data_IF_467982787047
#
_entry.id   IF_467982787047
#
_cell.length_a   1.000
_cell.length_b   1.000
_cell.length_c   1.000
_cell.angle_alpha   90.00
_cell.angle_beta   90.00
_cell.angle_gamma   90.00
#
_symmetry.space_group_name_H-M   'P 1'
#
loop_
_entity.id
_entity.type
_entity.pdbx_description
1 polymer ?
#
# COMPACT_ATOMS: atom_id res chain seq x y z
N UNK A 1 13.86 1.43 27.52
CA UNK A 1 12.90 0.92 26.81
C UNK A 1 12.97 -0.84 26.54
N UNK A 2 11.92 -1.15 26.53
CA UNK A 2 12.27 -2.45 26.31
C UNK A 2 11.14 -2.94 25.38
N UNK A 3 11.88 -3.78 24.09
CA UNK A 3 11.21 -4.39 22.56
C UNK A 3 10.76 -5.49 22.48
N UNK A 4 10.05 -6.12 21.86
CA UNK A 4 9.64 -7.21 21.77
C UNK A 4 10.50 -8.18 21.23
N UNK A 5 10.93 -9.38 21.62
CA UNK A 5 11.82 -10.32 20.77
C UNK A 5 11.62 -10.56 19.48
N UNK A 6 9.88 -10.52 18.84
CA UNK A 6 9.79 -10.50 17.52
C UNK A 6 10.10 -9.13 16.65
N UNK A 7 11.40 -8.31 17.33
CA UNK A 7 11.69 -7.11 16.71
C UNK A 7 13.30 -7.19 17.08
N UNK A 8 13.77 -7.26 15.85
CA UNK A 8 15.26 -7.03 15.47
C UNK A 8 15.81 -5.76 15.13
N UNK A 9 16.23 -5.21 16.48
CA UNK A 9 16.89 -4.22 16.64
C UNK A 9 18.49 -3.47 16.19
N UNK A 10 18.99 -4.75 15.79
CA UNK A 10 20.41 -4.90 15.64
C UNK A 10 21.35 -3.65 14.42
N UNK A 11 20.43 -3.33 13.07
CA UNK A 11 20.51 -2.91 12.11
C UNK A 11 19.34 -2.28 11.73
N UNK A 12 19.15 -1.10 10.78
CA UNK A 12 18.41 -0.96 10.09
C UNK A 12 18.57 -1.45 8.73
N UNK A 13 17.03 -1.92 7.92
CA UNK A 13 17.65 -2.46 6.82
C UNK A 13 18.18 -1.90 5.74
N UNK A 14 18.95 -2.34 4.71
CA UNK A 14 20.01 -1.34 3.69
C UNK A 14 19.30 -0.36 3.03
N UNK A 15 17.63 -0.22 3.39
CA UNK A 15 17.27 1.31 2.47
C UNK A 15 17.46 2.02 3.56
N UNK A 16 16.59 1.78 4.25
CA UNK A 16 17.17 2.89 5.55
C UNK A 16 18.43 3.31 5.92
N UNK A 17 19.19 2.39 5.81
CA UNK A 17 21.09 3.08 5.94
C UNK A 17 21.01 4.11 4.97
N UNK A 18 20.94 3.83 3.99
CA UNK A 18 21.60 4.23 2.54
C UNK A 18 20.35 5.80 3.00
N UNK A 19 19.15 6.16 3.05
CA UNK A 19 18.60 6.98 2.89
C UNK A 19 18.75 8.24 3.97
N UNK A 20 19.17 7.28 5.25
CA UNK A 20 19.88 8.36 6.51
C UNK A 20 21.45 8.53 5.89
N UNK A 21 22.00 8.02 5.45
CA UNK A 21 23.49 8.55 4.75
C UNK A 21 23.36 9.42 3.74
N UNK A 22 21.99 9.77 2.85
CA UNK A 22 21.83 10.68 2.04
C UNK A 22 21.43 11.97 2.69
N UNK A 23 20.43 11.63 3.30
CA UNK A 23 20.32 13.14 4.05
C UNK A 23 21.12 13.38 5.43
N UNK A 24 22.26 12.61 5.73
CA UNK A 24 23.45 13.17 6.81
C UNK A 24 24.06 13.82 5.83
N UNK A 25 24.49 13.61 4.42
CA UNK A 25 24.94 14.23 3.14
C UNK A 25 24.25 15.44 2.64
N UNK A 26 23.20 15.77 3.21
CA UNK A 26 22.37 17.08 2.83
C UNK A 26 21.68 16.60 1.50
N UNK A 27 21.56 15.43 0.87
CA UNK A 27 20.51 15.18 -0.60
C UNK A 27 19.34 14.94 -0.21
N UNK A 28 18.39 15.54 -0.78
CA UNK A 28 17.00 15.44 -0.65
C UNK A 28 16.72 13.82 -1.61
N UNK A 29 16.14 13.22 -0.56
CA UNK A 29 15.38 11.88 -1.87
C UNK A 29 14.37 11.86 -2.46
N UNK A 30 14.22 11.50 -3.67
CA UNK A 30 12.67 11.85 -4.18
C UNK A 30 12.03 10.23 -3.85
N UNK A 31 10.96 10.11 -3.18
CA UNK A 31 10.22 9.30 -2.62
C UNK A 31 9.72 8.42 -3.28
N UNK A 32 10.58 7.84 -4.22
CA UNK A 32 10.15 6.95 -5.71
C UNK A 32 10.02 5.30 -5.04
N UNK A 33 10.23 5.30 -3.75
CA UNK A 33 10.24 3.75 -2.78
C UNK A 33 8.64 3.59 -2.21
N UNK A 34 8.05 5.26 -2.20
CA UNK A 34 6.44 5.02 -1.76
C UNK A 34 5.65 4.31 -2.84
N UNK A 35 5.43 3.19 -2.38
CA UNK A 35 4.30 2.65 -3.37
C UNK A 35 2.70 3.37 -3.29
N UNK A 36 2.53 4.01 -2.82
CA UNK A 36 0.79 5.39 -3.26
C UNK A 36 1.22 5.46 -4.42
N UNK A 37 1.31 4.98 -5.33
CA UNK A 37 0.93 5.29 -6.66
C UNK A 37 -0.03 6.67 -7.28
N UNK A 38 -1.20 6.97 -6.47
CA UNK A 38 -2.14 7.59 -6.61
C UNK A 38 -1.68 9.38 -6.77
N UNK A 39 -0.47 8.88 -5.04
CA UNK A 39 -0.18 10.37 -4.28
C UNK A 39 1.23 10.96 -4.83
N UNK A 40 1.70 10.22 -6.02
CA UNK A 40 3.10 10.67 -6.83
C UNK A 40 2.89 10.73 -8.48
N UNK A 41 1.39 10.77 -8.44
CA UNK A 41 1.02 10.94 -10.19
C UNK A 41 1.96 9.60 -10.91
N UNK A 42 1.90 8.13 -10.08
CA UNK A 42 2.73 7.28 -10.80
C UNK A 42 1.37 6.32 -10.94
N UNK A 43 -0.16 6.44 -10.33
CA UNK A 43 -0.98 5.26 -11.65
C UNK A 43 -1.18 5.89 -12.83
N UNK A 44 -1.44 4.76 -12.98
CA UNK A 44 -1.83 4.98 -14.90
C UNK A 44 -3.13 5.83 -15.25
N UNK A 45 -3.57 6.74 -16.03
CA UNK A 45 -5.06 7.30 -16.22
C UNK A 45 -6.14 6.02 -16.12
N UNK A 46 -6.19 4.75 -15.99
CA UNK A 46 -6.87 3.94 -15.63
C UNK A 46 -7.30 3.41 -14.09
N UNK A 47 -6.42 3.97 -13.37
CA UNK A 47 -6.87 4.45 -11.92
C UNK A 47 -6.76 5.49 -11.69
N UNK A 48 -7.77 5.98 -11.66
CA UNK A 48 -7.90 7.89 -11.55
C UNK A 48 -8.09 8.00 -10.16
N UNK A 49 -8.87 7.47 -9.77
CA UNK A 49 -8.88 7.51 -7.82
C UNK A 49 -7.87 7.53 -6.59
N UNK A 50 -7.38 8.26 -6.27
CA UNK A 50 -7.07 9.27 -5.13
C UNK A 50 -6.93 7.46 -4.19
N UNK A 51 -5.89 7.23 -3.51
CA UNK A 51 -5.67 6.10 -2.50
C UNK A 51 -6.37 6.60 -1.12
N UNK A 52 -7.80 6.02 -0.81
CA UNK A 52 -8.36 6.12 0.27
C UNK A 52 -8.03 5.50 1.27
N UNK A 53 -7.80 5.67 2.62
CA UNK A 53 -7.59 4.29 3.72
C UNK A 53 -8.96 4.26 4.05
N UNK A 54 -9.95 3.77 3.24
CA UNK A 54 -10.94 3.02 3.63
C UNK A 54 -10.60 0.99 4.04
N UNK A 55 -10.74 1.17 5.65
CA UNK A 55 -10.05 -0.39 5.96
C UNK A 55 -10.79 -1.39 4.99
N UNK A 56 -11.60 -1.17 4.23
CA UNK A 56 -12.57 -2.26 3.47
C UNK A 56 -11.91 -2.01 2.23
N UNK A 57 -11.52 -1.13 1.52
CA UNK A 57 -11.40 -0.39 0.10
C UNK A 57 -12.33 0.05 -0.28
N UNK A 58 -12.13 0.39 -1.48
CA UNK A 58 -13.10 1.01 -3.07
C UNK A 58 -14.60 0.53 -2.91
N UNK A 59 -15.36 0.61 -2.42
CA UNK A 59 -16.69 0.19 -2.23
C UNK A 59 -17.03 -0.36 -4.10
N UNK A 60 -16.93 -0.05 -5.31
CA UNK A 60 -16.90 0.41 -6.77
C UNK A 60 -15.72 -1.01 -7.15
N UNK A 61 -15.08 -1.18 -6.58
CA UNK A 61 -14.18 -2.79 -6.44
C UNK A 61 -14.72 -3.97 -5.99
N UNK A 62 -15.17 -3.62 -4.46
CA UNK A 62 -16.34 -4.87 -3.69
C UNK A 62 -17.38 -4.90 -5.18
N UNK A 63 -17.84 -3.86 -4.88
CA UNK A 63 -19.01 -4.87 -6.10
C UNK A 63 -18.68 -5.67 -7.64
N UNK A 64 -17.60 -4.75 -8.22
CA UNK A 64 -17.27 -5.63 -9.48
C UNK A 64 -16.53 -6.96 -8.76
N UNK A 65 -15.98 -7.23 -7.50
CA UNK A 65 -15.78 -8.70 -7.44
C UNK A 65 -16.70 -9.29 -6.83
N UNK A 66 -17.57 -9.14 -5.93
CA UNK A 66 -18.87 -9.90 -5.87
C UNK A 66 -19.36 -10.41 -6.93
N UNK A 67 -19.75 -9.42 -8.30
CA UNK A 67 -20.63 -9.89 -9.29
C UNK A 67 -19.82 -10.87 -9.86
N UNK A 68 -18.18 -10.51 -9.76
CA UNK A 68 -17.36 -11.53 -10.63
C UNK A 68 -17.72 -13.01 -9.83
N UNK A 69 -17.51 -12.89 -8.45
CA UNK A 69 -17.33 -14.41 -7.44
C UNK A 69 -18.67 -15.02 -7.59
N UNK A 70 -19.92 -14.55 -8.18
CA UNK A 70 -21.13 -14.76 -8.24
C UNK A 70 -21.04 -15.94 -9.46
N UNK A 71 -20.49 -14.46 -10.74
CA UNK A 71 -20.51 -14.67 -12.00
C UNK A 71 -19.54 -16.17 -12.24
N UNK A 72 -19.07 -16.66 -11.29
CA UNK A 72 -18.31 -17.86 -11.25
C UNK A 72 -18.52 -19.28 -10.39
N UNK A 73 -19.71 -18.90 -9.90
CA UNK A 73 -20.70 -20.14 -8.61
C UNK A 73 -19.28 -20.44 -7.83
N UNK A 74 -18.53 -19.18 -7.41
CA UNK A 74 -17.61 -19.86 -6.23
C UNK A 74 -18.09 -19.52 -4.91
N UNK A 75 -19.08 -19.04 -5.01
CA UNK A 75 -19.96 -18.94 -3.68
C UNK A 75 -20.83 -17.11 -3.37
N UNK A 76 -22.32 -17.43 -2.75
CA UNK A 76 -22.39 -16.22 -3.20
C UNK A 76 -21.86 -14.74 -2.29
N UNK A 77 -21.71 -13.55 -2.54
CA UNK A 77 -21.20 -13.21 -1.83
C UNK A 77 -21.77 -11.24 -2.49
N UNK A 78 -21.66 -10.31 -0.96
CA UNK A 78 -22.12 -9.56 -1.61
C UNK A 78 -20.96 -8.07 -1.12
N UNK A 79 -20.94 -7.11 -1.84
CA UNK A 79 -19.97 -6.14 -1.62
C UNK A 79 -19.56 -5.97 0.08
N UNK A 80 -20.79 -6.01 0.86
CA UNK A 80 -20.37 -6.02 2.47
C UNK A 80 -19.70 -7.34 2.65
N UNK A 81 -19.33 -8.50 2.52
CA UNK A 81 -18.72 -9.41 2.96
C UNK A 81 -17.11 -9.57 2.28
N UNK A 82 -16.47 -8.52 1.52
CA UNK A 82 -15.36 -8.02 1.14
C UNK A 82 -14.77 -6.66 1.54
#
# INVERSE_FOLDING_TARGET
MRFSSRVDISEPNPIAKAEAAAKAAGRTLGRLNDSNPTRHALAPAAVPAVYTADPRGQRYAREALAAFLDAQEIGHCTPDDL
#
